data_IF_299741493817
#
_entry.id   IF_299741493817
#
_cell.length_a   1.000
_cell.length_b   1.000
_cell.length_c   1.000
_cell.angle_alpha   90.00
_cell.angle_beta   90.00
_cell.angle_gamma   90.00
#
_symmetry.space_group_name_H-M   'P 1'
#
loop_
_entity.id
_entity.type
_entity.pdbx_description
1 polymer ?
#
# COMPACT_ATOMS: atom_id res chain seq x y z
N UNK A 1 4.81 -6.29 0.40
CA UNK A 1 3.43 -6.24 0.34
C UNK A 1 2.69 -7.41 -0.09
N UNK A 2 1.42 -7.75 0.44
CA UNK A 2 0.53 -9.10 -0.12
C UNK A 2 0.54 -9.04 -1.61
N UNK A 3 0.74 -9.83 -2.30
CA UNK A 3 0.66 -10.48 -3.74
C UNK A 3 -0.97 -10.74 -3.62
N UNK A 4 -1.81 -10.05 -4.77
CA UNK A 4 -2.95 -10.22 -4.81
C UNK A 4 -3.34 -10.55 -6.00
N UNK A 5 -4.00 -11.57 -6.53
CA UNK A 5 -4.34 -11.96 -8.03
C UNK A 5 -5.55 -12.90 -8.20
N UNK A 6 -6.24 -13.28 -8.98
CA UNK A 6 -7.55 -13.79 -9.42
C UNK A 6 -6.98 -15.10 -9.00
N UNK A 7 -8.13 -15.72 -8.43
CA UNK A 7 -8.20 -16.89 -7.83
C UNK A 7 -8.49 -18.19 -8.80
N UNK A 8 -7.62 -18.93 -9.64
CA UNK A 8 -8.12 -19.97 -11.19
C UNK A 8 -9.52 -20.46 -10.66
N UNK A 9 -9.93 -20.82 -9.33
CA UNK A 9 -10.87 -21.78 -9.15
C UNK A 9 -12.57 -20.95 -9.39
N UNK A 10 -12.38 -19.68 -8.61
CA UNK A 10 -13.35 -18.85 -8.30
C UNK A 10 -13.49 -17.63 -9.06
N UNK A 11 -12.37 -16.75 -9.42
CA UNK A 11 -12.59 -15.90 -10.12
C UNK A 11 -12.46 -14.39 -9.18
N UNK A 12 -12.31 -14.86 -7.75
CA UNK A 12 -12.06 -13.91 -6.63
C UNK A 12 -11.16 -13.28 -6.78
N UNK A 13 -10.78 -11.86 -6.40
CA UNK A 13 -9.28 -11.33 -6.04
C UNK A 13 -9.27 -11.78 -4.74
N UNK A 14 -8.23 -12.18 -4.77
CA UNK A 14 -7.48 -13.29 -3.32
C UNK A 14 -5.57 -12.57 -3.19
N UNK A 15 -5.63 -12.48 -2.05
CA UNK A 15 -4.20 -12.70 -1.67
C UNK A 15 -3.70 -14.20 -1.65
N UNK A 16 -2.61 -14.54 -1.69
CA UNK A 16 -1.45 -15.48 -2.63
C UNK A 16 -0.79 -15.73 -1.18
N UNK A 17 -1.35 -16.61 -0.51
CA UNK A 17 0.14 -17.28 0.57
C UNK A 17 0.74 -18.39 -0.01
N UNK A 18 1.46 -18.72 0.24
CA UNK A 18 2.48 -20.07 -0.15
C UNK A 18 3.52 -20.62 1.32
N UNK A 19 2.73 -21.90 1.80
CA UNK A 19 3.75 -22.12 2.46
C UNK A 19 4.13 -24.14 2.56
N UNK A 20 5.53 -24.33 2.42
CA UNK A 20 5.65 -25.95 2.57
C UNK A 20 5.27 -26.26 0.95
N UNK A 21 5.11 -25.66 -0.31
CA UNK A 21 4.87 -25.41 -1.62
C UNK A 21 3.41 -25.46 -1.96
N UNK A 22 2.18 -25.62 -0.74
CA UNK A 22 0.82 -25.37 -1.20
C UNK A 22 0.58 -23.86 -1.26
N UNK A 23 -0.07 -23.79 -2.20
CA UNK A 23 -0.21 -22.10 -2.37
C UNK A 23 -2.07 -22.34 -2.14
N UNK A 24 -2.24 -21.24 -1.37
CA UNK A 24 -3.78 -21.14 -0.99
C UNK A 24 -3.98 -19.35 -0.97
N UNK A 25 -4.93 -19.02 -1.94
CA UNK A 25 -5.61 -17.94 -2.03
C UNK A 25 -6.72 -17.77 -1.21
N UNK A 26 -6.96 -16.42 -0.41
CA UNK A 26 -7.35 -15.94 0.33
C UNK A 26 -7.84 -14.91 -0.01
N UNK A 27 -9.13 -15.30 -0.33
CA UNK A 27 -10.00 -13.79 -0.94
C UNK A 27 -10.34 -12.60 -0.03
N UNK A 28 -10.25 -11.67 -0.85
CA UNK A 28 -9.87 -10.14 -0.16
C UNK A 28 -11.28 -9.53 -0.05
N UNK A 29 -12.02 -9.72 1.27
CA UNK A 29 -13.05 -9.36 1.91
C UNK A 29 -13.28 -7.89 2.22
N UNK A 30 -14.55 -7.18 2.36
CA UNK A 30 -14.24 -5.55 2.28
C UNK A 30 -13.66 -5.01 3.09
N UNK A 31 -13.72 -6.04 5.11
CA UNK A 31 -13.31 -5.03 5.61
C UNK A 31 -11.63 -5.14 5.63
N UNK A 32 -11.05 -6.01 4.87
CA UNK A 32 -9.63 -6.14 4.52
C UNK A 32 -9.40 -5.16 4.06
N UNK A 33 -9.97 -5.20 2.77
CA UNK A 33 -9.97 -3.94 1.67
C UNK A 33 -9.94 -2.78 2.44
N UNK A 34 -11.22 -2.24 3.09
CA UNK A 34 -11.24 -0.90 4.07
C UNK A 34 -10.12 -0.41 4.81
N UNK A 35 -9.24 -1.61 5.65
CA UNK A 35 -8.58 -1.24 6.44
C UNK A 35 -7.25 -0.99 5.48
N UNK A 36 -6.61 -1.93 4.28
CA UNK A 36 -5.68 -1.06 3.83
C UNK A 36 -5.97 -0.27 3.16
N UNK A 37 -6.79 0.64 2.86
CA UNK A 37 -7.28 1.17 1.78
C UNK A 37 -6.77 2.75 3.33
N UNK A 38 -7.55 2.66 4.59
CA UNK A 38 -7.17 3.32 5.89
C UNK A 38 -5.64 3.30 5.73
N UNK A 39 -4.98 2.21 5.82
CA UNK A 39 -3.39 2.35 6.05
C UNK A 39 -2.75 3.27 5.05
N UNK A 40 -3.32 2.86 3.75
CA UNK A 40 -2.53 3.85 2.42
C UNK A 40 -2.96 5.38 2.61
N UNK A 41 -4.17 5.55 3.21
CA UNK A 41 -4.35 7.00 3.03
C UNK A 41 -3.68 7.41 4.09
N UNK A 42 -3.17 6.83 5.48
CA UNK A 42 -2.27 7.34 6.64
C UNK A 42 -1.14 7.63 6.14
N UNK A 43 -0.61 6.58 4.93
CA UNK A 43 0.82 6.77 4.48
C UNK A 43 0.86 7.49 3.68
N UNK A 44 0.37 8.31 3.01
CA UNK A 44 0.24 8.95 2.22
C UNK A 44 0.57 10.34 2.45
N UNK A 45 -0.92 10.71 3.34
CA UNK A 45 -0.62 11.82 4.59
C UNK A 45 0.69 12.04 5.10
N UNK A 46 1.19 11.57 5.80
CA UNK A 46 3.00 11.26 5.90
C UNK A 46 3.90 11.75 5.22
N UNK A 47 3.60 11.02 3.65
CA UNK A 47 4.76 11.39 2.85
C UNK A 47 4.86 12.78 1.88
N UNK A 48 3.34 13.19 2.02
CA UNK A 48 2.41 15.06 1.11
C UNK A 48 3.35 15.66 3.00
N UNK A 49 2.98 15.69 4.47
CA UNK A 49 3.62 16.37 5.19
C UNK A 49 5.49 16.48 5.07
N UNK A 50 6.11 15.05 4.86
CA UNK A 50 7.28 14.65 4.22
C UNK A 50 8.01 15.86 2.88
N UNK A 51 7.38 15.22 2.39
CA UNK A 51 7.11 16.32 1.05
C UNK A 51 7.36 18.04 1.06
N UNK A 52 6.42 18.47 1.79
CA UNK A 52 6.24 19.60 1.69
C UNK A 52 7.37 20.34 2.75
N UNK A 53 7.64 19.78 3.63
CA UNK A 53 8.30 20.09 4.57
C UNK A 53 10.37 20.23 3.46
N UNK A 54 10.22 19.38 3.04
CA UNK A 54 11.47 18.99 2.16
C UNK A 54 11.26 20.19 1.09
N UNK A 55 9.92 20.35 0.46
CA UNK A 55 10.10 21.53 -0.23
C UNK A 55 10.45 23.04 0.30
N UNK A 56 10.02 23.23 1.66
CA UNK A 56 10.36 24.70 2.12
C UNK A 56 11.57 24.60 2.42
N UNK A 57 12.73 23.47 3.07
CA UNK A 57 14.34 23.21 3.25
C UNK A 57 14.82 23.76 1.43
N UNK A 58 14.07 23.16 1.02
CA UNK A 58 15.13 23.41 -0.64
C UNK A 58 15.31 24.88 -1.11
N UNK A 59 13.42 25.47 -0.87
CA UNK A 59 13.56 26.69 -1.13
C UNK A 59 14.57 27.12 -0.14
N UNK A 60 14.25 27.38 1.49
CA UNK A 60 15.66 27.74 1.75
C UNK A 60 16.97 27.80 1.85
N UNK A 61 17.07 26.97 0.81
CA UNK A 61 18.54 26.24 0.79
C UNK A 61 18.82 27.28 -0.29
N UNK A 62 18.02 27.50 -1.67
CA UNK A 62 18.11 28.15 -3.22
C UNK A 62 18.08 29.76 -2.44
N UNK A 63 17.33 29.95 -1.61
CA UNK A 63 17.44 31.05 -1.37
C UNK A 63 18.92 32.49 -1.19
N UNK A 64 19.93 31.15 0.10
CA UNK A 64 21.08 31.45 -0.06
C UNK A 64 22.04 31.24 -0.78
N UNK A 65 21.79 30.86 -1.70
CA UNK A 65 22.52 30.80 -3.08
C UNK A 65 22.25 31.90 -4.22
#
# INVERSE_FOLDING_TARGET
MSQVAICPTCGSKSKIKEKEGVVTYQAVQDEEAFKKIGQMKKAMEKFKAKANNLEKELEALKAKL
#
